data_IF_830787402839
#
_entry.id   IF_830787402839
#
_cell.length_a   1.000
_cell.length_b   1.000
_cell.length_c   1.000
_cell.angle_alpha   90.00
_cell.angle_beta   90.00
_cell.angle_gamma   90.00
#
_symmetry.space_group_name_H-M   'P 1'
#
loop_
_entity.id
_entity.type
_entity.pdbx_description
1 polymer ?
#
# COMPACT_ATOMS: atom_id res chain seq x y z
N UNK A 1 17.02 -1.32 -3.69
CA UNK A 1 16.02 -0.29 -3.07
C UNK A 1 14.70 -0.52 -4.29
N UNK A 2 15.34 -0.42 -5.50
CA UNK A 2 14.36 -0.27 -7.19
C UNK A 2 13.74 -1.74 -7.00
N UNK A 3 14.36 -2.62 -6.33
CA UNK A 3 14.12 -4.34 -6.93
C UNK A 3 12.82 -4.59 -6.22
N UNK A 4 12.32 -4.27 -4.45
CA UNK A 4 11.34 -4.36 -3.84
C UNK A 4 10.25 -3.45 -4.45
N UNK A 5 10.48 -2.54 -5.21
CA UNK A 5 9.15 -2.03 -6.44
C UNK A 5 8.99 -2.29 -7.01
N UNK A 6 9.91 -3.41 -7.72
CA UNK A 6 9.73 -3.93 -8.85
C UNK A 6 8.68 -5.48 -8.82
N UNK A 7 8.94 -5.80 -7.54
CA UNK A 7 8.52 -7.02 -6.97
C UNK A 7 6.75 -6.54 -6.69
N UNK A 8 6.68 -5.39 -6.32
CA UNK A 8 5.48 -5.33 -6.84
C UNK A 8 4.48 -5.49 -7.71
N UNK A 9 5.22 -4.64 -8.46
CA UNK A 9 4.52 -4.37 -10.27
C UNK A 9 4.59 -6.09 -10.75
N UNK A 10 5.24 -6.65 -10.48
CA UNK A 10 5.08 -8.30 -10.75
C UNK A 10 4.52 -9.15 -10.31
N UNK A 11 3.50 -8.31 -9.19
CA UNK A 11 2.21 -9.05 -8.49
C UNK A 11 1.08 -8.03 -8.98
N UNK A 12 1.30 -8.11 -10.40
CA UNK A 12 -0.24 -7.54 -10.78
C UNK A 12 -1.33 -7.93 -10.26
N UNK A 13 -2.15 -7.59 -10.21
CA UNK A 13 -3.73 -8.12 -9.59
C UNK A 13 -4.30 -9.31 -10.86
N UNK A 14 -3.66 -10.44 -11.10
CA UNK A 14 -4.15 -11.57 -11.38
C UNK A 14 -5.71 -12.53 -10.68
N UNK A 15 -6.76 -11.15 -10.70
CA UNK A 15 -8.03 -11.87 -10.06
C UNK A 15 -8.87 -13.03 -10.71
N UNK A 16 -9.26 -14.21 -9.83
CA UNK A 16 -9.95 -15.15 -10.74
C UNK A 16 -10.94 -14.76 -9.59
N UNK A 17 -12.20 -16.15 -10.01
CA UNK A 17 -13.37 -16.49 -9.42
C UNK A 17 -13.18 -16.98 -8.08
N UNK A 18 -11.67 -17.68 -8.09
CA UNK A 18 -11.66 -18.08 -6.52
C UNK A 18 -11.38 -17.04 -5.37
N UNK A 19 -10.36 -15.85 -5.93
CA UNK A 19 -9.76 -14.85 -4.97
C UNK A 19 -10.73 -14.42 -4.38
N UNK A 20 -10.82 -14.78 -2.59
CA UNK A 20 -11.13 -14.08 -1.39
C UNK A 20 -10.71 -12.66 -1.33
N UNK A 21 -11.95 -11.79 -0.57
CA UNK A 21 -11.59 -10.90 -0.41
C UNK A 21 -10.87 -10.39 0.29
N UNK A 22 -10.57 -11.07 1.87
CA UNK A 22 -9.57 -11.71 2.48
C UNK A 22 -7.95 -10.96 1.59
N UNK A 23 -7.75 -11.87 0.30
CA UNK A 23 -6.51 -11.49 -0.56
C UNK A 23 -6.17 -10.26 -0.89
N UNK A 24 -7.41 -9.64 -1.23
CA UNK A 24 -7.52 -8.77 -1.75
C UNK A 24 -7.00 -7.62 -0.27
N UNK A 25 -7.62 -7.78 0.35
CA UNK A 25 -6.84 -6.82 1.81
C UNK A 25 -5.31 -7.05 2.19
N UNK A 26 -5.06 -8.22 2.10
CA UNK A 26 -3.78 -8.93 2.07
C UNK A 26 -2.89 -8.49 0.99
N UNK A 27 -2.97 -8.37 0.19
CA UNK A 27 -2.80 -7.28 -0.99
C UNK A 27 -2.07 -6.24 -0.67
N UNK A 28 -3.49 -5.40 -0.54
CA UNK A 28 -3.05 -4.22 -0.06
C UNK A 28 -2.66 -4.00 1.24
N UNK A 29 -2.41 -4.58 2.15
CA UNK A 29 -1.59 -4.55 3.62
C UNK A 29 0.30 -4.50 3.08
N UNK A 30 0.44 -6.08 1.77
CA UNK A 30 1.47 -6.04 1.36
C UNK A 30 2.15 -4.80 0.74
N UNK A 31 1.37 -4.31 0.28
CA UNK A 31 1.77 -2.76 -0.33
C UNK A 31 2.37 -1.70 0.47
N UNK A 32 1.13 -1.29 1.79
CA UNK A 32 1.49 -1.01 2.72
C UNK A 32 2.83 -1.21 3.24
N UNK A 33 3.07 -2.32 3.67
CA UNK A 33 4.33 -2.97 4.51
C UNK A 33 5.94 -2.05 3.41
N UNK A 34 5.48 -2.83 2.30
CA UNK A 34 6.95 -2.50 1.25
C UNK A 34 6.92 -1.36 1.34
N UNK A 35 6.05 -0.81 0.85
CA UNK A 35 6.01 0.98 1.01
C UNK A 35 7.00 1.73 2.28
N UNK A 36 6.42 1.46 3.35
CA UNK A 36 6.95 1.52 4.65
C UNK A 36 8.36 1.43 4.87
N UNK A 37 8.77 -0.02 4.36
CA UNK A 37 10.52 -0.89 4.41
C UNK A 37 10.79 0.27 3.17
N UNK A 38 10.40 0.93 2.13
CA UNK A 38 11.10 1.60 1.46
C UNK A 38 11.62 3.12 2.12
N UNK A 39 10.37 3.59 2.29
CA UNK A 39 10.61 4.88 3.05
C UNK A 39 11.81 5.06 4.12
N UNK A 40 11.47 3.74 4.88
CA UNK A 40 12.28 3.59 6.20
C UNK A 40 13.58 3.65 5.49
N UNK A 41 14.71 2.52 4.47
CA UNK A 41 15.50 2.50 3.88
C UNK A 41 15.91 4.15 3.28
N UNK A 42 15.21 4.77 2.85
CA UNK A 42 15.29 6.09 2.13
C UNK A 42 16.13 7.07 3.08
N UNK A 43 15.14 7.25 4.71
CA UNK A 43 15.55 8.05 5.56
C UNK A 43 16.77 7.23 6.00
N UNK A 44 16.97 5.88 6.34
CA UNK A 44 18.78 5.78 6.52
C UNK A 44 19.40 6.10 5.54
N UNK A 45 19.66 6.04 4.44
CA UNK A 45 20.63 6.26 3.33
C UNK A 45 20.81 7.78 3.59
N UNK A 46 20.04 8.86 3.98
CA UNK A 46 20.32 9.97 3.95
C UNK A 46 20.92 10.36 5.42
N UNK A 47 20.52 9.36 6.57
CA UNK A 47 21.43 9.29 8.01
C UNK A 47 22.76 9.28 7.68
N UNK A 48 23.04 8.12 6.88
CA UNK A 48 23.94 7.79 6.37
C UNK A 48 24.94 8.25 5.75
N UNK A 49 24.50 9.29 4.76
CA UNK A 49 25.31 10.07 4.01
C UNK A 49 25.16 11.34 4.75
N UNK A 50 24.55 11.97 5.79
CA UNK A 50 25.19 13.21 6.82
C UNK A 50 26.58 12.26 8.17
N UNK A 51 26.23 11.31 8.46
CA UNK A 51 27.49 10.67 8.95
C UNK A 51 28.49 10.48 8.64
N UNK A 52 28.57 10.55 7.36
CA UNK A 52 29.96 10.17 6.09
C UNK A 52 30.50 11.67 5.58
N UNK A 53 29.71 12.23 6.21
CA UNK A 53 30.22 14.16 5.54
C UNK A 53 30.18 13.76 3.77
N UNK A 54 29.06 13.37 3.33
CA UNK A 54 28.75 13.30 2.09
C UNK A 54 28.13 14.59 2.07
N UNK A 55 28.63 15.38 0.63
CA UNK A 55 28.73 16.68 0.56
C UNK A 55 27.21 16.83 -0.30
N UNK A 56 26.78 16.04 -0.69
CA UNK A 56 25.30 16.03 -1.22
C UNK A 56 23.99 15.75 -0.55
N UNK A 57 24.49 15.44 0.46
CA UNK A 57 23.38 14.83 2.21
C UNK A 57 22.08 15.67 1.66
N UNK A 58 22.39 17.34 2.17
CA UNK A 58 21.35 18.24 2.08
C UNK A 58 20.45 18.37 1.03
N UNK A 59 20.79 17.90 -0.40
CA UNK A 59 20.17 18.01 -1.77
C UNK A 59 19.12 16.82 -1.81
N UNK A 60 20.06 15.86 -1.22
CA UNK A 60 19.25 14.04 -1.22
C UNK A 60 18.26 14.06 0.18
N UNK A 61 18.53 14.90 0.95
CA UNK A 61 17.42 14.87 2.08
C UNK A 61 16.32 15.64 1.53
N UNK A 62 16.27 16.63 0.96
CA UNK A 62 15.30 17.44 -0.02
C UNK A 62 14.67 16.82 -0.46
N UNK A 63 15.03 15.74 -1.70
CA UNK A 63 14.71 15.09 -2.31
C UNK A 63 14.15 13.69 -1.69
N UNK A 64 14.45 13.23 -0.85
CA UNK A 64 13.95 12.30 -0.13
C UNK A 64 12.48 12.36 0.60
N UNK A 65 12.73 13.52 1.28
CA UNK A 65 11.74 14.20 2.06
C UNK A 65 10.48 14.60 1.15
N UNK A 66 10.70 15.20 0.04
CA UNK A 66 9.91 15.68 -0.96
C UNK A 66 9.17 13.97 -1.58
N UNK A 67 9.68 12.85 -2.31
CA UNK A 67 9.37 11.84 -2.14
C UNK A 67 8.40 11.37 -1.11
N UNK A 68 8.93 11.26 -0.01
CA UNK A 68 8.18 10.37 0.92
C UNK A 68 6.87 11.37 1.66
N UNK A 69 6.81 12.53 1.27
CA UNK A 69 5.55 13.61 1.99
C UNK A 69 4.43 13.51 0.89
N UNK A 70 4.65 13.44 -0.68
CA UNK A 70 4.03 14.07 -1.60
C UNK A 70 3.42 12.49 -2.04
N UNK A 71 4.40 11.38 -2.16
CA UNK A 71 4.30 10.55 -3.02
C UNK A 71 4.00 8.74 -1.80
N UNK A 72 5.32 8.61 -1.06
CA UNK A 72 4.77 7.64 -0.47
C UNK A 72 4.03 7.06 1.01
N UNK A 73 4.16 8.69 1.85
CA UNK A 73 3.07 8.65 2.62
C UNK A 73 1.52 8.39 2.29
N UNK A 74 1.28 9.06 1.09
CA UNK A 74 -0.14 8.78 0.72
C UNK A 74 -0.55 7.22 0.09
N UNK A 75 0.42 6.77 -0.50
CA UNK A 75 0.34 5.28 -0.91
C UNK A 75 0.10 4.57 0.46
N UNK A 76 1.12 4.37 1.11
CA UNK A 76 0.85 3.76 2.35
C UNK A 76 -0.44 4.13 3.14
N UNK A 77 -0.85 5.07 3.14
CA UNK A 77 -2.16 6.17 3.59
C UNK A 77 -3.23 5.30 3.02
N UNK A 78 -3.75 5.46 1.71
CA UNK A 78 -4.32 4.26 0.90
C UNK A 78 -4.19 3.14 0.77
N UNK A 79 -3.20 2.81 0.99
CA UNK A 79 -3.05 0.58 0.74
C UNK A 79 -3.71 0.58 2.32
N UNK A 80 -3.95 1.27 3.38
CA UNK A 80 -3.82 1.19 4.91
C UNK A 80 -5.75 1.50 4.70
N UNK A 81 -6.05 2.01 4.37
CA UNK A 81 -7.74 2.32 4.22
C UNK A 81 -8.32 1.28 3.25
N UNK A 82 -7.47 0.83 2.21
CA UNK A 82 -8.40 -0.21 1.34
C UNK A 82 -7.77 -1.46 2.48
N UNK A 83 -6.96 -1.76 2.73
CA UNK A 83 -6.75 -2.86 3.34
C UNK A 83 -7.39 -2.92 5.35
N UNK A 84 -7.60 -2.19 5.24
CA UNK A 84 -8.76 -1.98 6.48
C UNK A 84 -10.14 -2.41 6.20
N UNK A 85 -10.43 -1.59 5.31
CA UNK A 85 -11.97 -1.99 5.01
C UNK A 85 -12.23 -3.09 3.87
N UNK A 86 -11.47 -3.65 3.31
CA UNK A 86 -11.83 -4.79 2.72
C UNK A 86 -11.47 -6.29 4.05
N UNK A 87 -10.80 -5.96 5.09
CA UNK A 87 -10.25 -6.81 6.05
C UNK A 87 -9.29 -7.61 5.00
N UNK A 88 -8.32 -8.10 6.56
CA UNK A 88 -7.67 -9.54 5.78
C UNK A 88 -7.69 -10.62 6.15
N UNK A 89 -9.05 -11.13 6.91
CA UNK A 89 -9.56 -12.43 7.61
C UNK A 89 -11.21 -12.82 6.32
N UNK A 90 -11.09 -13.86 6.78
CA UNK A 90 -12.38 -14.79 6.07
C UNK A 90 -11.97 -15.34 4.82
N UNK A 91 -13.53 -15.93 4.63
CA UNK A 91 -13.12 -16.65 2.67
C UNK A 91 -14.41 -16.62 2.06
N UNK A 92 -14.79 -15.30 2.34
CA UNK A 92 -15.58 -15.00 1.21
C UNK A 92 -15.01 -14.56 -0.46
N UNK A 93 -15.23 -14.92 -0.98
CA UNK A 93 -15.18 -14.50 -3.00
C UNK A 93 -15.62 -13.55 -2.90
N UNK A 94 -14.53 -12.86 -3.41
CA UNK A 94 -14.38 -11.31 -4.45
C UNK A 94 -15.65 -11.91 -4.95
N UNK A 95 -16.37 -12.05 -5.75
CA UNK A 95 -17.25 -12.38 -6.88
C UNK A 95 -18.41 -13.09 -6.13
N UNK A 96 -18.37 -12.81 -4.74
CA UNK A 96 -19.99 -13.54 -4.35
C UNK A 96 -21.02 -12.83 -4.73
N UNK A 97 -22.15 -13.01 -5.68
CA UNK A 97 -23.37 -13.16 -5.93
C UNK A 97 -24.31 -13.45 -4.77
N UNK A 98 -24.14 -13.53 -3.81
CA UNK A 98 -25.33 -13.69 -2.91
C UNK A 98 -26.79 -13.52 -3.66
N UNK A 99 -27.41 -15.12 -3.52
CA UNK A 99 -28.73 -14.94 -3.85
C UNK A 99 -29.77 -14.28 -2.82
N UNK A 100 -29.16 -13.63 -2.42
CA UNK A 100 -30.18 -12.70 -0.83
C UNK A 100 -31.31 -12.61 -1.79
N UNK A 101 -32.39 -12.71 -1.38
CA UNK A 101 -34.15 -12.51 -1.49
C UNK A 101 -33.79 -11.41 -0.75
N UNK A 102 -34.13 -9.93 -1.29
CA UNK A 102 -34.62 -8.58 -0.68
C UNK A 102 -33.47 -7.97 0.19
N UNK A 103 -33.33 -6.19 -0.39
CA UNK A 103 -32.59 -5.56 0.33
C UNK A 103 -30.68 -5.54 0.71
N UNK A 104 -30.25 -5.47 -0.67
CA UNK A 104 -28.71 -5.06 -1.10
C UNK A 104 -28.45 -4.35 0.03
N UNK A 105 -27.63 -4.12 1.08
CA UNK A 105 -26.89 -3.01 1.49
C UNK A 105 -26.24 -2.16 0.53
N UNK A 106 -27.18 -0.96 0.05
CA UNK A 106 -27.03 -0.14 -0.91
C UNK A 106 -25.54 0.37 -0.28
N UNK A 107 -24.51 0.65 -1.42
CA UNK A 107 -23.17 1.19 -1.03
C UNK A 107 -22.83 2.44 0.21
N UNK A 108 -22.44 2.55 1.03
CA UNK A 108 -22.35 3.46 2.58
C UNK A 108 -21.85 4.61 1.76
N UNK A 109 -22.80 5.59 0.94
CA UNK A 109 -22.52 6.73 0.33
C UNK A 109 -22.52 7.79 1.83
N UNK A 110 -21.29 7.91 2.16
CA UNK A 110 -20.95 8.84 2.96
C UNK A 110 -21.27 10.21 2.63
N UNK A 111 -22.46 10.58 3.54
CA UNK A 111 -23.20 11.70 3.35
C UNK A 111 -22.36 12.24 4.59
N UNK A 112 -21.66 13.46 3.88
CA UNK A 112 -21.45 14.89 4.68
C UNK A 112 -22.49 15.89 4.03
#
# INVERSE_FOLDING_TARGET
MFTSFGDIVSKVLGFSTETKKSDVGAYFKTVQDTIQGTKDKLNKIVTDMKREGNPNAAETETAVNKLITETLDKIIEGAKTASDAIGITGDDLLGNVAAANAAGAAGLGLIV
#
